data_IF_023745550159
#
_entry.id   IF_023745550159
#
_cell.length_a   1.000
_cell.length_b   1.000
_cell.length_c   1.000
_cell.angle_alpha   90.00
_cell.angle_beta   90.00
_cell.angle_gamma   90.00
#
_symmetry.space_group_name_H-M   'P 1'
#
loop_
_entity.id
_entity.type
_entity.pdbx_description
1 polymer ?
#
# COMPACT_ATOMS: atom_id res chain seq x y z
N UNK A 1 2.14 -13.96 1.86
CA UNK A 1 2.88 -13.00 2.60
C UNK A 1 4.04 -12.23 2.03
N UNK A 2 3.94 -11.16 1.75
CA UNK A 2 4.74 -10.04 1.43
C UNK A 2 5.72 -9.80 2.49
N UNK A 3 6.92 -9.68 2.15
CA UNK A 3 7.97 -8.86 3.05
C UNK A 3 8.09 -7.88 2.75
N UNK A 4 7.92 -6.93 4.00
CA UNK A 4 8.41 -4.83 3.91
C UNK A 4 10.09 -5.09 4.76
N UNK A 5 10.66 -4.63 4.39
CA UNK A 5 11.80 -4.05 4.77
C UNK A 5 11.75 -2.74 5.46
N UNK A 6 10.67 -2.21 4.90
CA UNK A 6 10.54 -0.47 5.67
C UNK A 6 9.25 -0.26 6.16
N UNK A 7 8.30 -1.34 6.07
CA UNK A 7 7.13 -0.56 6.68
C UNK A 7 7.25 -1.75 8.33
N UNK A 8 7.27 -0.49 9.32
CA UNK A 8 6.76 -1.72 10.93
C UNK A 8 5.76 -1.94 10.88
N UNK A 9 6.08 -2.97 11.95
CA UNK A 9 5.60 -3.98 12.42
C UNK A 9 3.79 -3.57 12.36
N UNK A 10 2.85 -2.79 12.29
CA UNK A 10 2.00 -2.22 12.34
C UNK A 10 0.82 -3.48 12.67
N UNK A 11 0.01 -3.79 13.35
CA UNK A 11 -1.19 -4.33 13.77
C UNK A 11 -2.43 -3.39 14.36
N UNK A 12 -3.45 -3.32 13.39
CA UNK A 12 -4.71 -2.37 14.03
C UNK A 12 -5.71 -3.61 14.53
N UNK A 13 -4.68 -2.91 15.96
CA UNK A 13 -5.74 -4.26 17.56
C UNK A 13 -4.67 -4.25 18.61
N UNK A 14 -5.04 -4.99 19.56
CA UNK A 14 -4.20 -5.07 20.70
C UNK A 14 -3.20 -6.59 20.58
N UNK A 15 -4.49 -7.38 20.01
CA UNK A 15 -3.93 -8.89 20.27
C UNK A 15 -2.86 -9.56 19.15
N UNK A 16 -3.05 -8.92 18.32
CA UNK A 16 -2.44 -10.28 17.49
C UNK A 16 -1.14 -10.05 16.70
N UNK A 17 0.29 -9.35 17.67
CA UNK A 17 1.04 -9.24 16.43
C UNK A 17 1.78 -9.98 15.55
N UNK A 18 1.51 -10.30 14.61
CA UNK A 18 2.20 -11.45 13.51
C UNK A 18 3.63 -11.41 13.59
N UNK A 19 4.49 -12.24 14.31
CA UNK A 19 5.73 -12.44 14.42
C UNK A 19 6.64 -12.14 13.75
N UNK A 20 7.47 -11.28 13.91
CA UNK A 20 8.38 -10.96 12.99
C UNK A 20 9.36 -12.25 12.56
N UNK A 21 8.92 -11.74 11.54
CA UNK A 21 10.21 -13.04 10.58
C UNK A 21 11.81 -12.75 11.07
N UNK A 22 12.34 -13.80 11.46
CA UNK A 22 13.80 -13.64 11.04
C UNK A 22 14.34 -14.32 10.12
N UNK A 23 15.28 -13.28 9.26
CA UNK A 23 16.15 -13.57 7.75
C UNK A 23 17.35 -13.10 8.36
N UNK A 24 18.02 -13.94 7.75
CA UNK A 24 19.45 -13.93 8.19
C UNK A 24 20.03 -13.13 9.41
N UNK A 25 19.22 -13.16 10.15
CA UNK A 25 19.27 -12.28 11.67
C UNK A 25 18.46 -10.25 11.79
N UNK A 26 18.30 -10.29 10.60
CA UNK A 26 16.98 -9.29 10.99
C UNK A 26 15.33 -9.84 10.82
N UNK A 27 14.69 -8.92 11.55
CA UNK A 27 13.44 -9.36 11.90
C UNK A 27 12.39 -8.83 10.54
N UNK A 28 11.80 -9.07 10.33
CA UNK A 28 10.81 -8.33 9.01
C UNK A 28 9.47 -8.96 9.52
N UNK A 29 8.58 -7.75 8.99
CA UNK A 29 7.27 -7.87 8.85
C UNK A 29 6.79 -8.79 7.47
N UNK A 30 5.85 -9.55 8.24
CA UNK A 30 4.87 -10.38 7.38
C UNK A 30 3.73 -9.63 7.13
N UNK A 31 2.87 -9.53 6.08
CA UNK A 31 1.61 -9.44 5.90
C UNK A 31 1.16 -10.29 4.77
N UNK A 32 -0.67 -10.64 5.28
CA UNK A 32 -1.06 -11.13 3.94
C UNK A 32 -1.19 -10.66 3.02
N UNK A 33 -1.24 -11.39 1.77
CA UNK A 33 -1.10 -11.10 0.44
C UNK A 33 -2.24 -11.87 -0.51
N UNK A 34 -3.39 -11.05 -0.70
CA UNK A 34 -4.33 -11.52 -1.65
C UNK A 34 -4.54 -11.33 -3.14
N UNK A 35 -5.30 -11.83 -3.78
CA UNK A 35 -5.36 -11.63 -5.34
C UNK A 35 -6.44 -11.59 -5.54
N UNK A 36 -6.83 -10.29 -5.62
CA UNK A 36 -8.38 -9.75 -5.56
C UNK A 36 -8.28 -9.40 -7.48
N UNK A 37 -9.23 -9.92 -7.86
CA UNK A 37 -10.17 -9.64 -9.55
C UNK A 37 -11.43 -8.86 -9.53
N UNK A 38 -11.30 -7.95 -9.86
CA UNK A 38 -12.15 -6.98 -10.52
C UNK A 38 -13.47 -7.98 -11.56
N UNK A 39 -14.72 -7.41 -11.63
CA UNK A 39 -15.57 -8.23 -12.43
C UNK A 39 -15.19 -7.76 -13.60
N UNK A 40 -14.10 -6.90 -14.06
CA UNK A 40 -13.67 -7.03 -15.44
C UNK A 40 -12.39 -7.77 -15.50
N UNK A 41 -12.36 -8.85 -14.79
CA UNK A 41 -10.87 -9.82 -15.14
C UNK A 41 -9.85 -9.41 -14.75
N UNK A 42 -9.37 -8.03 -14.47
CA UNK A 42 -8.22 -6.97 -14.01
C UNK A 42 -7.89 -7.77 -12.72
N UNK A 43 -6.90 -8.28 -12.53
CA UNK A 43 -5.80 -8.52 -11.26
C UNK A 43 -4.95 -7.75 -9.67
N UNK A 44 -5.16 -7.35 -8.90
CA UNK A 44 -4.45 -6.89 -8.45
C UNK A 44 -3.72 -7.87 -7.05
N UNK A 45 -2.72 -7.59 -6.89
CA UNK A 45 -1.95 -8.14 -5.59
C UNK A 45 -1.93 -6.87 -4.22
N UNK A 46 -2.98 -7.73 -3.30
CA UNK A 46 -3.27 -6.51 -2.32
C UNK A 46 -2.62 -7.48 -0.51
N UNK A 47 -2.45 -5.89 -0.33
CA UNK A 47 -2.22 -6.29 1.35
C UNK A 47 -3.40 -6.51 2.28
N UNK A 48 -4.06 -6.88 3.03
CA UNK A 48 -5.01 -6.79 4.03
C UNK A 48 -4.63 -7.73 5.15
N UNK A 49 -4.48 -7.71 6.26
CA UNK A 49 -4.26 -7.59 7.55
C UNK A 49 -5.25 -8.47 8.57
N UNK A 50 -6.55 -7.52 8.44
CA UNK A 50 -7.67 -7.73 9.64
C UNK A 50 -9.03 -8.02 8.45
N UNK A 51 -10.16 -8.36 9.23
CA UNK A 51 -11.14 -8.59 8.60
C UNK A 51 -11.88 -6.90 9.44
N UNK A 52 -11.77 -6.35 9.18
CA UNK A 52 -12.34 -4.84 9.00
C UNK A 52 -13.94 -4.72 8.23
N UNK A 53 -14.35 -3.31 8.81
CA UNK A 53 -15.52 -3.07 8.58
C UNK A 53 -15.39 -2.19 6.43
N UNK A 54 -14.20 -1.61 6.34
CA UNK A 54 -14.12 -1.32 4.88
C UNK A 54 -13.98 -2.49 3.88
N UNK A 55 -13.90 -3.78 4.41
CA UNK A 55 -13.53 -5.06 3.36
C UNK A 55 -14.51 -5.55 3.17
N UNK A 56 -15.82 -5.15 3.55
CA UNK A 56 -17.39 -4.97 2.83
C UNK A 56 -17.60 -3.45 2.94
N UNK A 57 -17.39 -2.73 1.84
CA UNK A 57 -17.79 -1.87 1.24
C UNK A 57 -18.87 -2.03 0.53
N UNK A 58 -19.92 -1.30 0.52
CA UNK A 58 -21.29 -1.32 -0.23
C UNK A 58 -21.06 -0.71 -1.57
N UNK A 59 -21.42 -1.01 -2.52
CA UNK A 59 -21.26 -0.39 -3.43
C UNK A 59 -21.59 0.84 -4.42
N UNK A 60 -21.05 1.83 -4.64
CA UNK A 60 -20.36 3.46 -4.54
C UNK A 60 -21.16 3.92 -6.19
N UNK A 61 -21.98 4.38 -6.77
CA UNK A 61 -22.23 5.06 -7.86
C UNK A 61 -20.90 6.28 -7.55
N UNK A 62 -20.37 6.47 -8.76
CA UNK A 62 -19.93 7.33 -9.04
C UNK A 62 -20.11 8.30 -10.00
N UNK A 63 -20.44 9.43 -9.16
CA UNK A 63 -20.82 10.37 -10.54
C UNK A 63 -20.00 10.84 -11.32
N UNK A 64 -20.39 11.45 -12.93
CA UNK A 64 -19.41 11.78 -13.91
C UNK A 64 -18.05 13.23 -13.21
N UNK A 65 -16.81 12.37 -13.71
CA UNK A 65 -16.14 13.49 -13.66
C UNK A 65 -15.31 13.58 -11.90
N UNK A 66 -15.97 11.97 -11.50
CA UNK A 66 -14.88 11.61 -10.19
C UNK A 66 -14.90 10.42 -10.08
N UNK A 67 -13.72 9.99 -9.62
CA UNK A 67 -13.24 8.16 -9.43
C UNK A 67 -13.33 7.84 -8.29
N UNK A 68 -13.20 6.54 -8.28
CA UNK A 68 -12.89 5.99 -6.99
C UNK A 68 -11.65 5.00 -7.16
N UNK A 69 -10.79 5.86 -5.90
CA UNK A 69 -9.87 4.94 -5.74
C UNK A 69 -9.34 4.72 -3.97
N UNK A 70 -8.32 3.37 -4.85
CA UNK A 70 -8.13 2.40 -3.39
C UNK A 70 -7.16 1.94 -3.65
N UNK A 71 -6.20 2.19 -2.28
CA UNK A 71 -4.91 1.40 -2.01
C UNK A 71 -4.82 -0.09 -1.95
N UNK A 72 -3.67 -0.22 -2.58
CA UNK A 72 -3.18 -1.94 -2.62
C UNK A 72 -2.78 -2.67 -1.07
N UNK A 73 -2.31 -1.85 -0.16
CA UNK A 73 -2.69 -1.81 1.12
C UNK A 73 -4.18 -1.08 2.61
N UNK A 74 -4.58 -2.17 1.86
CA UNK A 74 -6.18 -2.11 2.13
C UNK A 74 -6.31 -1.33 3.79
N UNK A 75 -6.17 -2.07 5.10
CA UNK A 75 -5.75 -1.40 6.07
C UNK A 75 -4.87 -0.30 6.42
N UNK A 76 -4.12 -0.03 5.75
CA UNK A 76 -3.40 1.13 5.87
C UNK A 76 -3.59 2.18 4.62
N UNK A 77 -4.51 2.39 3.73
CA UNK A 77 -5.03 3.20 3.30
C UNK A 77 -6.19 3.95 3.63
N UNK A 78 -5.96 5.24 3.73
CA UNK A 78 -7.25 6.29 3.94
C UNK A 78 -7.53 6.96 2.38
N UNK A 79 -8.42 5.91 1.77
CA UNK A 79 -8.89 5.99 0.32
C UNK A 79 -10.46 6.19 0.18
N UNK A 80 -10.98 5.98 -0.66
CA UNK A 80 -12.44 6.50 -0.98
C UNK A 80 -13.87 5.53 -0.08
N UNK A 81 -13.02 4.59 0.52
CA UNK A 81 -13.90 3.57 1.12
C UNK A 81 -14.41 4.51 2.44
N UNK A 82 -14.04 5.58 3.30
CA UNK A 82 -13.88 6.49 4.22
C UNK A 82 -14.13 7.96 3.34
N UNK A 83 -15.00 8.44 3.90
CA UNK A 83 -15.46 10.01 4.25
C UNK A 83 -14.29 10.85 4.44
N UNK A 84 -14.18 11.93 3.94
CA UNK A 84 -13.12 12.70 5.00
C UNK A 84 -13.66 13.52 6.15
N UNK A 85 -14.62 13.46 6.85
CA UNK A 85 -15.38 13.69 7.75
C UNK A 85 -15.36 12.48 9.02
N UNK A 86 -14.88 10.89 8.12
CA UNK A 86 -14.88 9.92 9.08
C UNK A 86 -13.65 10.31 9.88
N UNK A 87 -13.29 8.90 10.63
CA UNK A 87 -11.95 9.11 12.17
C UNK A 87 -11.06 8.61 10.83
N UNK A 88 -11.32 7.87 10.05
CA UNK A 88 -10.43 7.57 9.33
C UNK A 88 -9.90 8.86 8.12
N UNK A 89 -10.26 9.92 7.82
CA UNK A 89 -9.98 11.06 7.37
C UNK A 89 -9.76 10.31 5.85
N UNK A 90 -10.55 9.46 5.18
CA UNK A 90 -10.36 9.35 3.78
C UNK A 90 -10.07 10.59 2.72
N UNK A 91 -9.90 9.87 1.56
CA UNK A 91 -10.23 10.81 0.37
C UNK A 91 -11.58 11.52 -0.10
N UNK A 92 -12.46 10.11 0.45
CA UNK A 92 -13.64 10.20 -0.62
C UNK A 92 -13.71 9.88 -2.18
N UNK A 93 -14.37 10.43 -2.84
CA UNK A 93 -14.17 10.77 -4.16
C UNK A 93 -13.42 11.43 -4.96
N UNK A 94 -12.93 11.07 -5.85
CA UNK A 94 -11.76 12.60 -6.26
C UNK A 94 -12.49 13.06 -7.78
N UNK A 95 -12.13 13.95 -7.35
CA UNK A 95 -12.32 14.75 -8.95
C UNK A 95 -11.67 14.76 -9.58
N UNK A 96 -12.06 14.86 -11.16
CA UNK A 96 -11.37 14.10 -12.23
C UNK A 96 -10.03 15.59 -12.32
N UNK A 97 -10.21 16.59 -11.91
CA UNK A 97 -9.47 18.31 -11.95
C UNK A 97 -8.32 17.66 -11.07
N UNK A 98 -8.69 16.79 -10.11
CA UNK A 98 -7.20 16.97 -9.00
C UNK A 98 -6.16 15.26 -9.28
N UNK A 99 -6.92 14.72 -11.01
CA UNK A 99 -5.88 13.92 -11.37
C UNK A 99 -4.91 14.70 -11.98
N UNK A 100 -3.68 14.93 -11.36
CA UNK A 100 -2.20 15.05 -12.16
C UNK A 100 -1.85 14.22 -13.16
N UNK A 101 -1.73 12.89 -12.72
CA UNK A 101 -1.04 11.96 -13.69
C UNK A 101 -1.09 10.52 -13.52
N UNK A 102 -0.80 9.48 -14.61
CA UNK A 102 -0.76 8.00 -14.16
C UNK A 102 1.13 8.07 -14.13
N UNK A 103 0.82 7.12 -12.10
CA UNK A 103 2.50 6.56 -12.18
C UNK A 103 2.35 5.26 -13.10
N UNK A 104 3.82 5.16 -14.26
CA UNK A 104 4.26 4.87 -14.82
C UNK A 104 5.56 3.76 -14.73
N UNK A 105 6.61 4.22 -13.96
CA UNK A 105 7.81 3.70 -13.84
C UNK A 105 8.47 3.67 -12.38
N UNK A 106 8.59 2.59 -11.80
CA UNK A 106 9.73 3.23 -10.50
C UNK A 106 11.20 3.41 -10.77
N UNK A 107 11.17 4.81 -10.73
CA UNK A 107 13.06 5.37 -11.37
C UNK A 107 13.60 5.03 -10.28
N UNK A 108 13.45 5.01 -8.94
CA UNK A 108 14.21 4.66 -7.68
C UNK A 108 13.67 4.14 -6.24
N UNK A 109 14.60 2.76 -5.90
CA UNK A 109 13.94 2.62 -4.73
C UNK A 109 14.94 2.38 -3.43
N UNK A 110 14.97 2.50 -2.65
CA UNK A 110 16.08 1.77 -1.65
C UNK A 110 15.03 1.09 0.31
N UNK A 111 16.07 0.38 0.86
CA UNK A 111 15.71 -0.52 1.31
C UNK A 111 15.94 0.63 3.08
N UNK A 112 15.81 1.40 3.20
CA UNK A 112 15.79 2.55 3.95
C UNK A 112 17.21 2.20 4.57
N UNK A 113 17.93 1.99 4.56
CA UNK A 113 19.62 2.23 4.93
C UNK A 113 20.30 3.45 4.47
N UNK A 114 19.90 3.58 3.71
CA UNK A 114 20.45 4.71 2.73
C UNK A 114 20.35 6.21 3.82
N UNK A 115 21.41 7.37 3.62
CA UNK A 115 21.93 8.31 4.26
C UNK A 115 22.15 9.62 3.03
N UNK A 116 21.42 9.95 3.42
CA UNK A 116 20.91 11.63 2.65
C UNK A 116 22.27 12.19 2.94
N UNK A 117 23.18 12.24 3.41
CA UNK A 117 24.43 13.12 3.48
C UNK A 117 25.87 12.37 3.00
N UNK A 118 25.59 10.55 2.95
CA UNK A 118 26.11 9.79 1.99
C UNK A 118 25.76 9.22 0.96
N UNK A 119 26.04 9.74 -0.02
CA UNK A 119 25.69 9.47 -1.19
C UNK A 119 25.78 8.08 -2.11
N UNK A 120 26.92 7.44 -1.81
CA UNK A 120 27.61 6.47 -1.63
C UNK A 120 26.40 4.96 -0.76
N UNK A 121 25.91 5.28 -0.06
CA UNK A 121 24.91 4.56 0.60
C UNK A 121 23.40 4.72 -0.12
N UNK A 122 23.38 5.28 -0.99
CA UNK A 122 22.54 5.37 -2.01
C UNK A 122 22.11 4.08 -2.81
N UNK A 123 24.02 3.68 -3.49
CA UNK A 123 23.65 2.93 -4.63
C UNK A 123 23.57 1.40 -3.74
N UNK A 124 24.28 1.32 -2.45
CA UNK A 124 24.49 0.33 -1.59
C UNK A 124 23.27 -0.39 -0.97
N UNK A 125 22.29 1.10 -0.80
CA UNK A 125 20.80 0.77 0.21
C UNK A 125 19.56 0.65 -1.30
N UNK A 126 20.50 0.14 -2.25
CA UNK A 126 19.40 0.17 -3.52
C UNK A 126 18.69 -1.13 -3.70
N UNK A 127 17.31 -0.86 -3.87
CA UNK A 127 16.51 -2.36 -4.35
C UNK A 127 16.47 -2.14 -6.00
N UNK A 128 17.00 -2.53 -6.25
CA UNK A 128 17.52 -2.77 -8.08
C UNK A 128 16.83 -4.08 -8.75
N UNK A 129 16.13 -4.72 -8.06
CA UNK A 129 15.29 -5.49 -8.43
C UNK A 129 13.72 -4.98 -9.01
N UNK A 130 13.57 -3.98 -8.30
CA UNK A 130 12.54 -2.73 -8.31
C UNK A 130 12.20 -2.12 -9.12
N UNK A 131 13.52 -1.34 -9.29
CA UNK A 131 13.99 0.01 -10.35
C UNK A 131 13.82 -0.27 -12.18
N UNK A 132 12.86 0.38 -12.63
CA UNK A 132 12.46 -0.08 -13.86
C UNK A 132 10.95 -0.89 -13.84
N UNK A 133 10.51 -1.30 -12.95
CA UNK A 133 9.49 -1.81 -12.98
C UNK A 133 8.22 -0.95 -13.23
N UNK A 134 7.11 -1.42 -13.85
CA UNK A 134 6.05 -0.97 -14.05
C UNK A 134 4.78 -1.09 -13.66
N UNK A 135 3.47 -0.83 -13.43
CA UNK A 135 2.01 -1.13 -12.91
C UNK A 135 1.31 -1.57 -14.05
#
# INVERSE_FOLDING_TARGET
MERSPNSPCRYVGPDAVLPPAMVNGQAYCRYPRYRETLPGGKSYDVLDQLDAPADNTAPVVVPEGHYFMMGDNRDDSADSRFPPDSVSKGVGLLPAENVIGRAFVVFFSTDGSASWVKPWTWFSAARWDRTGGTF
#
